data_IF_273555500597
#
_entry.id   IF_273555500597
#
_cell.length_a   1.000
_cell.length_b   1.000
_cell.length_c   1.000
_cell.angle_alpha   90.00
_cell.angle_beta   90.00
_cell.angle_gamma   90.00
#
_symmetry.space_group_name_H-M   'P 1'
#
loop_
_entity.id
_entity.type
_entity.pdbx_description
1 polymer ?
#
# COMPACT_ATOMS: atom_id res chain seq x y z
N UNK A 1 -32.55 -34.71 -41.04
CA UNK A 1 -33.14 -33.79 -39.73
C UNK A 1 -32.16 -33.65 -38.65
N UNK A 2 -32.17 -34.61 -38.04
CA UNK A 2 -31.14 -34.67 -36.58
C UNK A 2 -30.00 -34.73 -36.68
N UNK A 3 -28.96 -34.98 -37.26
CA UNK A 3 -28.08 -34.69 -37.67
C UNK A 3 -27.47 -32.70 -37.69
N UNK A 4 -28.13 -31.79 -38.34
CA UNK A 4 -28.39 -30.65 -38.12
C UNK A 4 -28.52 -29.90 -37.11
N UNK A 5 -29.71 -30.03 -36.15
CA UNK A 5 -30.09 -29.44 -34.93
C UNK A 5 -29.07 -30.20 -33.81
N UNK A 6 -28.09 -31.06 -34.10
CA UNK A 6 -27.45 -31.46 -32.76
C UNK A 6 -26.09 -30.34 -33.25
N UNK A 7 -25.84 -30.56 -34.48
CA UNK A 7 -24.66 -29.48 -34.26
C UNK A 7 -25.02 -28.06 -34.25
N UNK A 8 -26.22 -27.94 -34.33
CA UNK A 8 -26.88 -26.29 -33.94
C UNK A 8 -26.97 -26.13 -32.33
N UNK A 9 -26.69 -27.00 -31.74
CA UNK A 9 -27.14 -27.59 -30.02
C UNK A 9 -25.12 -27.14 -29.73
N UNK A 10 -24.21 -28.17 -30.63
CA UNK A 10 -23.39 -27.56 -30.01
C UNK A 10 -22.40 -26.49 -30.39
N UNK A 11 -22.40 -25.87 -31.06
CA UNK A 11 -22.54 -24.43 -31.20
C UNK A 11 -22.28 -23.27 -30.41
N UNK A 12 -23.60 -23.56 -30.11
CA UNK A 12 -24.24 -22.56 -28.89
C UNK A 12 -23.97 -23.15 -27.48
N UNK A 13 -23.95 -24.16 -27.10
CA UNK A 13 -22.86 -24.58 -26.44
C UNK A 13 -21.46 -24.32 -26.16
N UNK A 14 -21.10 -23.80 -27.40
CA UNK A 14 -19.38 -23.81 -27.48
C UNK A 14 -19.61 -22.13 -26.82
N UNK A 15 -20.42 -21.66 -27.58
CA UNK A 15 -20.50 -19.73 -27.55
C UNK A 15 -20.48 -19.57 -26.44
N UNK A 16 -21.94 -20.17 -25.47
CA UNK A 16 -22.09 -19.91 -24.60
C UNK A 16 -20.81 -20.06 -23.52
N UNK A 17 -19.69 -20.63 -23.62
CA UNK A 17 -19.09 -21.43 -22.80
C UNK A 17 -17.92 -19.83 -22.89
N UNK A 18 -17.11 -19.70 -24.06
CA UNK A 18 -16.60 -18.65 -24.38
C UNK A 18 -17.50 -17.50 -23.79
N UNK A 19 -18.54 -17.04 -23.76
CA UNK A 19 -19.42 -15.85 -23.06
C UNK A 19 -19.22 -15.84 -21.91
N UNK A 20 -18.98 -16.82 -21.51
CA UNK A 20 -18.37 -17.18 -19.47
C UNK A 20 -17.28 -16.89 -19.33
N UNK A 21 -16.52 -17.62 -20.01
CA UNK A 21 -15.22 -17.57 -19.37
C UNK A 21 -14.48 -16.11 -19.96
N UNK A 22 -15.02 -15.48 -20.99
CA UNK A 22 -14.66 -13.95 -20.90
C UNK A 22 -15.81 -13.08 -20.05
N UNK A 23 -16.10 -13.01 -19.43
CA UNK A 23 -17.00 -12.76 -18.28
C UNK A 23 -16.48 -13.27 -16.74
N UNK A 24 -16.19 -13.72 -16.94
CA UNK A 24 -15.24 -14.11 -15.69
C UNK A 24 -13.70 -13.46 -15.57
N UNK A 25 -13.25 -13.42 -16.43
CA UNK A 25 -11.83 -12.92 -16.90
C UNK A 25 -12.02 -11.41 -16.86
N UNK A 26 -13.21 -10.72 -16.98
CA UNK A 26 -13.45 -9.26 -16.84
C UNK A 26 -13.73 -9.38 -15.44
N UNK A 27 -14.40 -10.11 -14.60
CA UNK A 27 -14.38 -9.83 -13.36
C UNK A 27 -13.52 -10.03 -12.60
N UNK A 28 -12.51 -11.13 -13.03
CA UNK A 28 -11.22 -11.50 -12.02
C UNK A 28 -9.84 -10.53 -12.32
N UNK A 29 -10.86 -8.94 -12.74
CA UNK A 29 -9.26 -8.08 -12.77
C UNK A 29 -9.17 -7.30 -11.74
N UNK A 30 -7.83 -7.75 -11.59
CA UNK A 30 -6.30 -6.92 -10.83
C UNK A 30 -7.01 -6.93 -8.96
N UNK A 31 -5.43 -7.35 -7.95
CA UNK A 31 -5.85 -6.94 -7.25
C UNK A 31 -6.13 -5.30 -6.73
N UNK A 32 -6.67 -4.86 -5.64
CA UNK A 32 -6.71 -3.48 -5.80
C UNK A 32 -5.74 -3.21 -5.41
N UNK A 33 -5.54 -1.72 -6.11
CA UNK A 33 -4.04 -1.26 -5.97
C UNK A 33 -3.59 -0.65 -4.41
N UNK A 34 -3.01 -1.94 -3.98
CA UNK A 34 -2.43 -1.42 -2.55
C UNK A 34 -1.70 -0.45 -2.69
N UNK A 35 -1.99 0.95 -1.97
CA UNK A 35 -1.49 2.17 -1.60
C UNK A 35 0.05 1.75 -0.78
N UNK A 36 1.35 1.72 -1.17
CA UNK A 36 2.09 1.62 -0.21
C UNK A 36 2.95 2.69 0.04
N UNK A 37 2.74 3.07 0.96
CA UNK A 37 3.71 4.50 2.10
C UNK A 37 5.16 4.04 2.09
N UNK A 38 6.15 4.21 1.63
CA UNK A 38 7.20 4.30 1.65
C UNK A 38 7.68 5.75 1.92
N UNK A 39 8.60 5.12 3.44
CA UNK A 39 9.12 6.68 3.61
C UNK A 39 10.48 7.50 3.07
N UNK A 40 9.94 8.46 3.02
CA UNK A 40 11.15 9.45 2.40
C UNK A 40 12.10 10.30 3.79
N UNK A 41 13.59 10.47 3.20
CA UNK A 41 14.44 10.99 4.62
C UNK A 41 14.41 12.33 4.20
N UNK A 42 14.65 12.75 5.01
CA UNK A 42 14.60 14.47 5.50
C UNK A 42 16.03 14.83 4.29
N UNK A 43 15.70 16.06 3.84
CA UNK A 43 17.02 16.72 3.24
C UNK A 43 17.73 17.25 4.36
N UNK A 44 19.34 17.48 4.00
CA UNK A 44 19.87 18.53 4.47
C UNK A 44 19.28 19.81 5.30
N UNK A 45 18.40 20.53 4.17
CA UNK A 45 18.12 22.06 4.13
C UNK A 45 17.18 21.90 5.55
N UNK A 46 15.98 21.24 5.42
CA UNK A 46 14.76 20.75 6.47
C UNK A 46 15.50 20.20 7.45
N UNK A 47 16.24 19.10 7.87
CA UNK A 47 16.77 18.99 8.91
C UNK A 47 17.45 19.85 9.49
N UNK A 48 17.66 21.41 8.58
CA UNK A 48 18.10 22.77 9.34
C UNK A 48 17.56 23.82 9.87
N UNK A 49 16.35 23.85 8.71
CA UNK A 49 15.17 24.58 9.19
C UNK A 49 14.27 24.57 10.27
N UNK A 50 13.90 22.60 10.51
CA UNK A 50 12.85 21.93 11.42
C UNK A 50 13.97 21.23 12.11
N UNK A 51 14.62 21.06 12.74
CA UNK A 51 15.74 20.31 13.55
C UNK A 51 14.62 19.71 14.96
N UNK A 52 14.77 18.00 14.76
CA UNK A 52 14.52 17.35 15.73
C UNK A 52 14.72 18.48 17.49
N UNK A 53 13.59 18.10 18.15
CA UNK A 53 14.05 18.91 19.87
C UNK A 53 15.17 18.01 20.30
N UNK A 54 15.91 18.58 20.78
CA UNK A 54 16.77 17.36 21.54
C UNK A 54 16.21 16.82 22.75
N UNK A 55 15.29 16.83 23.46
CA UNK A 55 14.04 16.29 24.05
C UNK A 55 13.98 15.21 23.69
N UNK A 56 13.02 15.12 22.28
CA UNK A 56 12.49 14.02 21.83
C UNK A 56 13.94 12.84 21.80
N UNK A 57 15.00 13.14 21.41
CA UNK A 57 16.22 12.15 21.25
C UNK A 57 15.97 11.70 22.29
N UNK A 58 16.95 12.64 23.28
CA UNK A 58 17.82 12.33 24.51
C UNK A 58 16.57 11.79 25.74
N UNK A 59 15.61 12.43 26.47
CA UNK A 59 14.46 12.11 26.68
C UNK A 59 14.41 10.71 27.54
N UNK A 60 14.53 9.93 26.77
CA UNK A 60 14.33 8.67 27.46
C UNK A 60 15.98 7.96 28.08
N UNK A 61 17.25 8.59 27.65
CA UNK A 61 18.49 8.42 28.18
C UNK A 61 18.35 9.06 29.36
N UNK A 62 17.93 10.03 29.73
CA UNK A 62 18.38 10.48 31.09
C UNK A 62 17.07 10.40 32.34
N UNK A 63 15.73 9.81 31.35
CA UNK A 63 14.31 9.29 32.37
C UNK A 63 14.47 8.01 33.05
N UNK A 64 15.10 7.30 31.52
CA UNK A 64 15.02 5.93 32.29
C UNK A 64 16.30 5.37 32.81
N UNK A 65 16.07 4.60 33.92
CA UNK A 65 17.46 3.56 34.89
C UNK A 65 18.08 2.95 33.99
N UNK A 66 17.73 2.72 32.71
CA UNK A 66 18.33 1.12 31.97
C UNK A 66 19.25 1.13 31.33
N UNK A 67 20.70 0.93 31.65
CA UNK A 67 22.08 1.06 30.81
C UNK A 67 21.44 0.81 29.30
N UNK A 68 20.24 0.13 28.98
CA UNK A 68 20.21 -0.39 27.48
C UNK A 68 18.90 0.28 26.52
N UNK A 69 19.35 1.17 25.59
CA UNK A 69 18.54 1.84 24.36
C UNK A 69 18.56 0.57 23.06
N UNK A 70 17.69 0.17 23.19
CA UNK A 70 17.10 -0.57 22.48
C UNK A 70 17.30 -0.08 20.96
N UNK A 71 16.90 1.05 20.78
CA UNK A 71 17.21 1.91 19.36
C UNK A 71 16.46 3.19 19.83
N UNK A 72 16.73 4.08 19.40
CA UNK A 72 16.57 5.58 19.05
C UNK A 72 15.57 5.96 17.94
N UNK A 73 14.08 5.67 18.20
CA UNK A 73 13.40 5.52 17.16
C UNK A 73 13.47 7.17 17.20
N UNK A 74 13.81 8.03 16.67
CA UNK A 74 13.43 9.12 16.60
C UNK A 74 11.96 9.42 15.69
N UNK A 75 10.73 8.71 15.28
CA UNK A 75 9.76 8.58 15.05
C UNK A 75 8.73 9.40 14.88
N UNK A 76 8.75 10.17 14.02
CA UNK A 76 7.58 11.59 14.07
C UNK A 76 6.63 11.35 14.81
N UNK A 77 6.13 12.37 15.44
CA UNK A 77 5.04 12.05 16.42
C UNK A 77 3.67 11.33 15.42
N UNK A 78 3.43 10.26 16.19
CA UNK A 78 2.54 9.35 15.62
C UNK A 78 1.26 10.37 15.03
N UNK A 79 0.78 11.29 15.96
CA UNK A 79 -0.27 12.47 15.47
C UNK A 79 -0.04 13.04 13.88
N UNK A 80 1.02 13.34 13.39
CA UNK A 80 1.63 13.79 12.13
C UNK A 80 0.89 13.08 10.75
N UNK A 81 1.38 11.64 11.30
CA UNK A 81 0.70 10.57 10.30
C UNK A 81 -0.25 10.57 9.67
N UNK A 82 -1.58 10.94 11.23
CA UNK A 82 -2.54 10.73 10.50
C UNK A 82 -3.35 12.15 9.95
N UNK A 83 -3.01 12.92 10.45
CA UNK A 83 -3.25 14.49 9.87
C UNK A 83 -2.37 14.76 8.76
N UNK A 84 -1.12 14.64 8.28
CA UNK A 84 -0.80 15.13 6.79
C UNK A 84 -0.14 13.85 6.34
N UNK A 85 -0.50 12.37 6.17
CA UNK A 85 0.24 11.69 5.17
C UNK A 85 0.93 12.03 3.90
N UNK A 86 0.43 13.28 3.12
CA UNK A 86 1.10 13.57 1.85
C UNK A 86 2.76 14.52 2.29
N UNK A 87 2.74 14.89 3.42
CA UNK A 87 3.99 15.45 4.03
C UNK A 87 4.87 14.59 4.38
N UNK A 88 5.16 13.69 4.03
CA UNK A 88 5.62 12.47 4.08
C UNK A 88 5.76 11.40 3.56
N UNK A 89 5.17 10.87 2.49
CA UNK A 89 4.96 9.77 2.25
C UNK A 89 4.82 10.07 0.61
N UNK A 90 5.41 9.55 -0.22
CA UNK A 90 4.66 9.67 -1.55
C UNK A 90 4.07 8.44 -2.37
N UNK A 91 3.16 8.66 -2.72
CA UNK A 91 1.91 7.54 -3.06
C UNK A 91 2.91 6.72 -4.44
N UNK A 92 3.48 5.61 -4.48
CA UNK A 92 3.78 4.69 -5.93
C UNK A 92 2.43 4.82 -6.74
N UNK A 93 2.50 5.52 -7.53
CA UNK A 93 1.52 5.39 -8.97
C UNK A 93 1.43 4.24 -9.67
#
# INVERSE_FOLDING_TARGET
>A
MGAVTVIMQMIFIIGLIIIIIDVVKAYNKCPPQKIIYRYVPRTFLEDQENPVPLDDIFYTMFNNPTPWVASVDVERKKNDIGENLNRYYVTQI
#
